data_IF_415926726071
#
_entry.id   IF_415926726071
#
_cell.length_a   1.000
_cell.length_b   1.000
_cell.length_c   1.000
_cell.angle_alpha   90.00
_cell.angle_beta   90.00
_cell.angle_gamma   90.00
#
_symmetry.space_group_name_H-M   'P 1'
#
loop_
_entity.id
_entity.type
_entity.pdbx_description
1 polymer ?
#
# COMPACT_ATOMS: atom_id res chain seq x y z
N UNK A 1 4.66 -17.68 3.62
CA UNK A 1 6.17 -16.97 3.83
C UNK A 1 6.30 -16.82 5.51
N UNK A 2 7.74 -17.12 6.12
CA UNK A 2 7.78 -17.08 7.47
C UNK A 2 7.34 -15.68 8.24
N UNK A 3 7.62 -14.71 7.94
CA UNK A 3 7.44 -13.28 8.55
C UNK A 3 5.72 -13.56 8.28
N UNK A 4 4.85 -14.33 8.62
CA UNK A 4 3.64 -14.21 8.30
C UNK A 4 3.12 -15.32 8.78
N UNK A 5 3.94 -16.96 8.58
CA UNK A 5 3.34 -18.23 9.31
C UNK A 5 3.79 -18.30 10.74
N UNK A 6 4.56 -17.72 10.93
CA UNK A 6 4.80 -17.48 12.79
C UNK A 6 3.77 -16.57 13.62
N UNK A 7 3.15 -15.64 12.70
CA UNK A 7 2.22 -14.93 13.52
C UNK A 7 0.72 -15.08 13.28
N UNK A 8 0.31 -16.01 12.24
CA UNK A 8 -0.58 -16.68 12.00
C UNK A 8 -1.90 -16.77 13.53
N UNK A 9 -1.26 -17.48 14.03
CA UNK A 9 -1.95 -18.27 15.48
C UNK A 9 -2.66 -16.30 16.17
N UNK A 10 -1.62 -15.80 16.50
CA UNK A 10 -1.94 -14.69 17.54
C UNK A 10 -2.71 -13.73 16.52
N UNK A 11 -2.76 -13.33 15.18
CA UNK A 11 -3.91 -12.67 14.35
C UNK A 11 -4.94 -13.44 14.35
N UNK A 12 -4.91 -14.67 14.38
CA UNK A 12 -6.55 -15.44 14.44
C UNK A 12 -7.25 -14.80 15.62
N UNK A 13 -6.08 -14.68 17.07
CA UNK A 13 -6.95 -14.31 18.05
C UNK A 13 -7.37 -13.09 18.32
N UNK A 14 -6.62 -12.20 17.43
CA UNK A 14 -7.11 -10.60 17.55
C UNK A 14 -8.10 -10.17 16.80
N UNK A 15 -7.92 -10.79 15.22
CA UNK A 15 -9.35 -11.06 14.56
C UNK A 15 -10.48 -11.69 15.04
N UNK A 16 -10.57 -12.56 15.88
CA UNK A 16 -11.86 -12.74 16.77
C UNK A 16 -12.09 -12.40 17.60
N UNK A 17 -11.57 -11.15 18.50
CA UNK A 17 -11.55 -10.67 19.66
C UNK A 17 -11.87 -9.17 18.78
N UNK A 18 -11.76 -8.66 17.65
CA UNK A 18 -12.28 -7.82 16.59
C UNK A 18 -13.38 -7.98 16.54
N UNK A 19 -13.67 -9.10 16.15
CA UNK A 19 -15.30 -9.44 15.40
C UNK A 19 -16.38 -9.78 16.56
N UNK A 20 -16.33 -10.25 17.55
CA UNK A 20 -16.79 -10.20 18.72
C UNK A 20 -16.74 -8.63 19.82
N UNK A 21 -16.24 -7.73 19.47
CA UNK A 21 -16.45 -6.18 19.38
C UNK A 21 -17.30 -5.95 18.31
N UNK A 22 -17.32 -6.08 17.20
CA UNK A 22 -18.43 -5.89 15.89
C UNK A 22 -19.60 -6.26 16.12
N UNK A 23 -19.60 -7.44 16.70
CA UNK A 23 -21.00 -8.14 16.89
C UNK A 23 -21.66 -7.71 18.19
N UNK A 24 -20.66 -7.00 19.39
CA UNK A 24 -21.82 -5.98 19.86
C UNK A 24 -22.38 -4.52 19.76
N UNK A 25 -21.99 -4.17 18.13
CA UNK A 25 -22.25 -2.75 17.55
C UNK A 25 -23.89 -3.10 17.62
N UNK A 26 -24.82 -1.52 17.63
CA UNK A 26 -26.18 -1.86 17.23
C UNK A 26 -26.46 -1.92 16.25
N UNK A 27 -27.80 -2.74 16.11
CA UNK A 27 -28.20 -3.48 14.61
C UNK A 27 -28.61 -2.13 13.27
N UNK A 28 -28.43 -1.98 12.34
CA UNK A 28 -27.65 -3.57 11.29
C UNK A 28 -26.23 -3.56 11.28
N UNK A 29 -25.50 -2.70 12.29
CA UNK A 29 -23.97 -2.79 11.77
C UNK A 29 -23.12 -3.58 12.43
N UNK A 30 -23.97 -4.38 13.12
CA UNK A 30 -22.95 -5.17 13.93
C UNK A 30 -22.78 -6.54 12.35
N UNK A 31 -23.77 -6.80 12.18
CA UNK A 31 -24.16 -8.17 10.67
C UNK A 31 -23.13 -7.46 10.03
N UNK A 32 -23.45 -5.42 9.15
CA UNK A 32 -22.64 -5.54 8.34
C UNK A 32 -21.37 -5.07 8.65
N UNK A 33 -20.77 -4.82 9.83
CA UNK A 33 -19.21 -4.59 10.59
C UNK A 33 -18.76 -6.26 10.10
N UNK A 34 -19.72 -7.23 10.62
CA UNK A 34 -19.14 -8.32 10.63
C UNK A 34 -18.37 -9.08 9.06
N UNK A 35 -19.58 -8.71 8.13
CA UNK A 35 -19.20 -8.86 6.87
C UNK A 35 -18.09 -8.04 6.06
N UNK A 36 -18.10 -6.74 6.95
CA UNK A 36 -17.07 -5.95 6.05
C UNK A 36 -15.77 -6.08 6.78
N UNK A 37 -15.53 -6.89 8.06
CA UNK A 37 -14.26 -7.49 8.97
C UNK A 37 -13.99 -8.57 7.87
N UNK A 38 -15.09 -9.43 7.35
CA UNK A 38 -14.49 -10.78 6.81
C UNK A 38 -13.75 -10.22 5.76
N UNK A 39 -14.14 -8.83 5.18
CA UNK A 39 -13.32 -9.27 3.05
C UNK A 39 -12.09 -8.50 3.74
N UNK A 40 -11.56 -8.12 4.57
CA UNK A 40 -10.22 -8.21 4.94
C UNK A 40 -9.54 -8.30 5.97
N UNK A 41 -9.84 -9.91 6.07
CA UNK A 41 -9.38 -10.88 6.99
C UNK A 41 -8.23 -11.53 6.37
N UNK A 42 -6.86 -11.15 6.56
CA UNK A 42 -5.76 -11.59 6.34
C UNK A 42 -5.82 -12.92 6.46
N UNK A 43 -5.85 -13.57 7.37
CA UNK A 43 -6.11 -14.86 8.02
C UNK A 43 -7.33 -15.60 7.80
N UNK A 44 -8.50 -15.42 6.77
CA UNK A 44 -9.42 -16.29 6.31
C UNK A 44 -8.59 -16.23 4.55
N UNK A 45 -8.01 -15.09 3.83
CA UNK A 45 -7.57 -15.34 2.71
C UNK A 45 -5.97 -15.29 2.66
N UNK A 46 -5.77 -16.03 1.55
CA UNK A 46 -4.57 -16.67 1.40
C UNK A 46 -4.06 -15.70 0.45
N UNK A 47 -4.35 -14.79 -0.07
CA UNK A 47 -4.39 -13.46 -1.05
C UNK A 47 -3.60 -12.33 -0.81
N UNK A 48 -3.73 -12.46 1.16
CA UNK A 48 -3.67 -10.86 1.32
C UNK A 48 -2.28 -9.71 0.54
N UNK A 49 -3.12 -8.91 0.48
CA UNK A 49 -2.03 -7.68 0.18
C UNK A 49 -2.08 -6.92 1.70
N UNK A 50 -3.18 -7.01 2.48
CA UNK A 50 -2.72 -5.64 3.93
C UNK A 50 -1.79 -6.14 5.13
N UNK A 51 -1.65 -7.53 4.75
CA UNK A 51 -0.51 -7.82 6.34
C UNK A 51 0.30 -7.28 6.98
N UNK A 52 0.68 -6.23 6.63
CA UNK A 52 1.66 -5.25 7.45
C UNK A 52 0.76 -4.32 8.42
N UNK A 53 -0.53 -4.13 8.18
CA UNK A 53 -1.44 -3.35 8.76
C UNK A 53 -1.37 -3.83 10.56
N UNK A 54 -1.26 -5.17 10.67
CA UNK A 54 -1.90 -6.01 11.57
C UNK A 54 -0.56 -6.71 12.33
N UNK A 55 0.35 -7.07 11.19
CA UNK A 55 1.53 -7.67 11.89
C UNK A 55 2.64 -7.00 12.48
N UNK A 56 2.88 -5.18 11.58
CA UNK A 56 3.82 -4.48 12.13
C UNK A 56 4.35 -4.26 13.45
N UNK A 57 3.02 -4.44 14.55
CA UNK A 57 3.36 -4.45 16.01
C UNK A 57 4.24 -5.55 16.44
N UNK A 58 4.08 -6.68 15.55
CA UNK A 58 4.79 -8.31 16.06
C UNK A 58 6.23 -7.66 15.30
N UNK A 59 6.79 -7.28 13.94
CA UNK A 59 7.93 -6.94 13.36
C UNK A 59 8.54 -6.32 14.04
N UNK A 60 8.35 -4.92 15.09
CA UNK A 60 8.36 -4.08 15.75
C UNK A 60 9.30 -4.53 17.26
N UNK A 61 8.63 -6.17 17.61
CA UNK A 61 8.90 -6.27 18.72
C UNK A 61 10.15 -6.19 19.37
N UNK A 62 11.01 -7.05 18.63
CA UNK A 62 12.59 -7.85 18.76
C UNK A 62 12.90 -6.19 19.26
N UNK A 63 12.84 -5.33 18.16
CA UNK A 63 13.48 -4.41 18.11
C UNK A 63 12.84 -2.94 19.37
N UNK A 64 12.11 -3.12 19.76
CA UNK A 64 11.57 -1.91 20.57
C UNK A 64 10.97 -2.44 22.15
N UNK A 65 11.14 -3.80 21.96
CA UNK A 65 11.04 -4.53 23.24
C UNK A 65 9.78 -4.50 23.67
N UNK A 66 8.87 -4.08 22.97
CA UNK A 66 6.94 -4.52 23.63
C UNK A 66 6.87 -5.62 23.92
N UNK A 67 5.67 -6.07 25.09
CA UNK A 67 4.96 -6.93 25.14
C UNK A 67 4.47 -7.33 24.27
N UNK A 68 4.05 -9.13 24.26
CA UNK A 68 3.10 -9.54 23.62
C UNK A 68 1.73 -9.19 23.60
N UNK A 69 1.58 -8.56 24.69
CA UNK A 69 0.22 -8.01 25.18
C UNK A 69 -0.19 -6.26 24.62
N UNK A 70 0.67 -5.94 24.53
CA UNK A 70 1.53 -4.52 23.36
C UNK A 70 1.08 -4.55 22.64
N UNK A 71 1.97 -5.63 21.46
CA UNK A 71 1.43 -5.77 20.25
C UNK A 71 0.15 -6.20 19.88
N UNK A 72 -0.23 -7.40 21.01
CA UNK A 72 -2.13 -7.51 20.55
C UNK A 72 -2.80 -6.22 20.81
N UNK A 73 -2.77 -5.13 21.56
CA UNK A 73 -3.27 -3.78 21.64
C UNK A 73 -3.16 -3.27 20.19
N UNK A 74 -1.53 -2.98 20.05
CA UNK A 74 -1.41 -2.40 18.63
C UNK A 74 -2.06 -2.66 17.34
N UNK A 75 -1.94 -4.07 17.34
CA UNK A 75 -2.58 -4.78 16.16
C UNK A 75 -4.11 -4.75 16.15
N UNK A 76 -4.88 -5.12 17.18
CA UNK A 76 -6.06 -4.70 17.19
C UNK A 76 -6.30 -3.25 17.03
N UNK A 77 -6.14 -2.03 17.69
CA UNK A 77 -5.91 -0.89 17.70
C UNK A 77 -6.12 -0.91 15.62
N UNK A 78 -4.65 -1.62 15.05
CA UNK A 78 -4.56 -1.07 13.08
C UNK A 78 -6.15 -1.65 12.61
N UNK A 79 -6.49 -3.25 13.15
CA UNK A 79 -7.63 -4.27 12.42
C UNK A 79 -8.80 -2.59 12.40
N UNK A 80 -8.56 -1.88 13.71
CA UNK A 80 -9.95 -1.28 13.57
C UNK A 80 -9.94 0.28 12.44
N UNK A 81 -8.57 0.58 12.67
CA UNK A 81 -7.82 1.55 11.54
C UNK A 81 -7.56 1.46 10.28
N UNK A 82 -7.39 -0.03 10.04
CA UNK A 82 -7.37 -0.08 8.45
C UNK A 82 -8.98 -0.09 8.14
N UNK A 83 -9.29 -1.06 8.79
CA UNK A 83 -11.32 -1.04 7.96
C UNK A 83 -11.88 0.51 8.25
N UNK A 84 -11.57 1.53 9.20
CA UNK A 84 -12.23 2.55 9.00
C UNK A 84 -11.45 3.51 7.76
N UNK A 85 -10.01 3.50 7.34
CA UNK A 85 -9.83 4.09 6.18
C UNK A 85 -10.08 3.66 4.96
N UNK A 86 -10.13 2.25 4.84
CA UNK A 86 -10.94 1.87 3.65
C UNK A 86 -12.11 2.16 3.32
N UNK A 87 -13.00 2.03 4.83
CA UNK A 87 -14.20 2.81 4.67
C UNK A 87 -14.34 4.44 4.08
N UNK A 88 -13.19 5.03 4.54
CA UNK A 88 -12.97 6.56 3.67
C UNK A 88 -12.77 6.68 2.59
N UNK A 89 -11.84 5.75 2.15
CA UNK A 89 -11.68 5.60 0.80
C UNK A 89 -12.46 5.05 -0.26
N UNK A 90 -13.22 3.63 0.29
CA UNK A 90 -14.59 3.53 -0.63
C UNK A 90 -15.72 4.88 -0.86
N UNK A 91 -15.88 5.53 0.52
CA UNK A 91 -17.14 6.65 0.51
C UNK A 91 -16.40 7.81 -0.52
N UNK A 92 -15.21 7.79 -0.81
CA UNK A 92 -14.36 8.99 -1.36
C UNK A 92 -14.75 9.09 -2.56
N UNK A 93 -14.68 7.45 -3.04
CA UNK A 93 -14.09 7.19 -4.69
C UNK A 93 -15.13 6.55 -5.46
N UNK A 94 -16.32 6.85 -4.25
CA UNK A 94 -17.88 6.27 -4.83
C UNK A 94 -18.51 7.39 -5.47
N UNK A 95 -18.19 7.30 -6.98
CA UNK A 95 -18.62 7.99 -7.60
C UNK A 95 -20.39 8.34 -7.79
N UNK A 96 -20.97 8.06 -7.09
CA UNK A 96 -22.43 8.38 -6.82
C UNK A 96 -22.84 8.60 -5.14
N UNK A 97 -22.89 9.49 -4.89
CA UNK A 97 -24.13 9.86 -3.66
C UNK A 97 -25.27 9.11 -4.01
N UNK A 98 -25.63 8.20 -3.79
CA UNK A 98 -26.47 6.98 -3.70
C UNK A 98 -26.96 6.07 -2.43
N UNK A 99 -28.18 5.78 -2.39
CA UNK A 99 -28.18 5.29 -1.35
C UNK A 99 -27.71 3.77 -0.62
N UNK A 100 -27.32 4.27 0.39
CA UNK A 100 -25.96 3.16 1.09
C UNK A 100 -25.19 3.89 1.62
N UNK A 101 -24.95 4.87 2.00
CA UNK A 101 -23.57 5.43 3.05
C UNK A 101 -23.66 5.35 4.19
N UNK A 102 -24.99 5.57 4.33
CA UNK A 102 -25.20 5.70 5.95
C UNK A 102 -24.84 4.55 7.01
N UNK A 103 -24.55 3.04 6.53
CA UNK A 103 -24.34 2.31 6.89
C UNK A 103 -22.68 2.32 7.25
N UNK A 104 -21.88 2.33 5.79
CA UNK A 104 -20.61 2.88 6.18
C UNK A 104 -20.28 3.61 6.94
N UNK A 105 -21.02 4.78 6.62
CA UNK A 105 -20.34 6.15 7.53
C UNK A 105 -20.31 5.72 9.08
N UNK A 106 -21.15 5.11 9.65
CA UNK A 106 -21.60 4.69 11.36
C UNK A 106 -20.74 3.96 11.16
N UNK A 107 -20.95 2.74 10.70
CA UNK A 107 -20.01 2.29 10.65
C UNK A 107 -18.19 2.68 11.09
N UNK A 108 -17.79 3.08 10.09
CA UNK A 108 -16.58 4.25 10.16
C UNK A 108 -16.55 4.88 11.04
N UNK A 109 -17.26 5.64 12.20
CA UNK A 109 -17.26 6.21 13.11
C UNK A 109 -16.98 5.15 14.19
N UNK A 110 -17.78 4.23 14.23
CA UNK A 110 -18.07 2.94 15.52
C UNK A 110 -16.39 2.34 15.42
N UNK A 111 -15.72 1.70 14.35
CA UNK A 111 -14.59 1.58 14.02
C UNK A 111 -13.71 2.85 14.45
N UNK A 112 -13.63 4.15 14.38
CA UNK A 112 -12.45 4.64 15.24
C UNK A 112 -13.07 5.22 16.53
N UNK A 113 -14.12 4.95 17.09
CA UNK A 113 -13.91 4.49 18.55
C UNK A 113 -13.28 3.79 19.21
N UNK A 114 -13.33 2.53 18.71
CA UNK A 114 -12.70 1.09 18.94
C UNK A 114 -11.59 0.89 18.81
N UNK A 115 -10.73 1.99 17.95
CA UNK A 115 -9.79 2.24 17.79
C UNK A 115 -8.73 3.10 18.51
N UNK A 116 -9.30 4.38 18.95
CA UNK A 116 -9.42 5.03 19.84
C UNK A 116 -9.19 4.59 21.09
N UNK A 117 -10.06 3.57 21.68
CA UNK A 117 -10.08 3.12 23.21
C UNK A 117 -9.13 1.58 23.14
N UNK A 118 -8.42 1.32 22.58
CA UNK A 118 -7.06 0.80 22.09
C UNK A 118 -5.89 1.68 22.64
N UNK A 119 -5.99 2.60 21.73
CA UNK A 119 -5.09 3.35 22.03
C UNK A 119 -4.98 4.34 23.37
N UNK A 120 -6.16 4.61 23.97
CA UNK A 120 -6.45 4.86 25.52
C UNK A 120 -5.90 4.01 25.99
N UNK A 121 -5.86 2.85 26.23
CA UNK A 121 -5.54 1.74 27.34
C UNK A 121 -3.61 1.87 27.33
N UNK A 122 -2.92 2.30 25.98
CA UNK A 122 -1.99 2.04 26.19
C UNK A 122 -1.20 3.71 26.45
N UNK A 123 -1.91 4.68 25.99
CA UNK A 123 -1.13 5.96 26.36
C UNK A 123 -2.20 7.01 27.46
N UNK A 124 -1.59 7.38 28.05
CA UNK A 124 -2.16 8.64 29.00
C UNK A 124 -2.83 9.44 27.68
N UNK A 125 -3.51 10.77 28.59
CA UNK A 125 -3.77 11.97 27.85
C UNK A 125 -2.36 12.66 27.45
N UNK A 126 -1.60 13.24 27.81
CA UNK A 126 -0.28 13.67 27.92
C UNK A 126 0.31 13.48 27.17
N UNK A 127 0.48 12.22 26.49
CA UNK A 127 1.60 11.31 25.93
C UNK A 127 1.90 12.10 24.36
N UNK A 128 2.56 11.91 24.15
CA UNK A 128 3.40 12.93 22.92
C UNK A 128 2.69 12.00 21.82
N UNK A 129 2.45 10.80 22.16
CA UNK A 129 1.69 9.68 20.78
C UNK A 129 0.40 10.38 20.23
N UNK A 130 -0.10 11.51 21.23
CA UNK A 130 -1.29 12.17 20.56
C UNK A 130 -0.92 13.30 19.32
N UNK A 131 0.36 14.08 19.72
CA UNK A 131 0.69 14.45 18.82
C UNK A 131 1.35 14.23 17.34
N UNK A 132 1.58 12.72 17.63
CA UNK A 132 1.65 12.12 16.35
C UNK A 132 0.46 11.46 15.80
N UNK A 133 -0.75 11.46 16.63
CA UNK A 133 -1.50 10.49 15.92
C UNK A 133 -2.21 11.92 15.28
N UNK A 134 -2.22 13.03 15.82
CA UNK A 134 -2.94 14.50 15.21
C UNK A 134 -1.70 14.56 13.72
N UNK A 135 -0.61 14.58 13.95
CA UNK A 135 0.16 14.51 13.03
C UNK A 135 0.07 13.67 11.59
N UNK A 136 -0.54 12.43 11.57
CA UNK A 136 -0.57 11.23 10.79
C UNK A 136 -1.74 11.55 10.11
N UNK A 137 -3.15 11.95 10.70
CA UNK A 137 -4.31 12.26 10.50
C UNK A 137 -4.08 13.16 9.40
N UNK A 138 -3.27 14.29 9.42
CA UNK A 138 -3.23 15.80 8.99
C UNK A 138 -2.45 14.96 7.67
N UNK A 139 -1.72 14.33 7.78
CA UNK A 139 -1.34 13.83 6.49
C UNK A 139 -1.40 13.38 5.80
N UNK A 140 -2.43 11.90 5.82
CA UNK A 140 -3.31 11.13 5.65
C UNK A 140 -4.46 12.44 4.73
N UNK A 141 -4.65 13.13 5.25
CA UNK A 141 -5.67 14.61 4.80
C UNK A 141 -4.95 14.80 3.96
N UNK A 142 -4.15 15.41 3.90
CA UNK A 142 -3.04 15.74 2.70
C UNK A 142 -2.62 15.13 1.51
N UNK A 143 -2.38 14.00 1.88
CA UNK A 143 -2.24 13.03 0.93
C UNK A 143 -3.27 12.75 0.10
N UNK A 144 -4.57 12.43 0.81
CA UNK A 144 -5.65 12.58 -0.07
C UNK A 144 -6.47 13.73 -1.10
N UNK A 145 -5.89 14.50 -0.54
CA UNK A 145 -6.30 15.83 -1.64
C UNK A 145 -5.15 16.03 -2.80
N UNK A 146 -4.42 16.18 -2.52
CA UNK A 146 -2.98 16.50 -2.70
C UNK A 146 -2.00 15.38 -3.96
N UNK A 147 -2.14 14.58 -3.50
CA UNK A 147 -1.18 13.46 -4.49
C UNK A 147 -1.54 14.04 -6.25
N UNK A 148 -2.27 13.70 -6.32
CA UNK A 148 -2.50 14.00 -7.91
C UNK A 148 -1.72 15.17 -8.25
N UNK A 149 -1.71 16.39 -7.73
CA UNK A 149 -1.49 17.82 -7.91
C UNK A 149 -0.34 17.74 -7.85
N UNK A 150 0.56 17.32 -6.76
CA UNK A 150 1.80 17.00 -6.23
C UNK A 150 2.68 16.27 -7.30
N UNK A 151 2.31 15.48 -7.83
CA UNK A 151 2.67 14.27 -8.78
C UNK A 151 3.39 13.68 -7.75
N UNK A 152 3.37 12.78 -6.87
CA UNK A 152 4.33 12.62 -5.65
C UNK A 152 5.04 11.36 -6.00
N UNK A 153 4.47 10.49 -7.11
CA UNK A 153 5.94 9.50 -7.61
C UNK A 153 6.90 9.77 -8.43
N UNK A 154 6.91 11.21 -8.87
CA UNK A 154 7.65 11.67 -9.83
C UNK A 154 8.63 13.16 -8.77
N UNK A 155 7.92 13.57 -8.07
CA UNK A 155 8.76 14.68 -7.23
C UNK A 155 9.09 13.48 -5.32
N UNK A 156 8.70 12.98 -5.12
CA UNK A 156 8.86 12.50 -4.01
C UNK A 156 8.12 10.89 -3.94
N UNK A 157 8.46 9.89 -3.87
CA UNK A 157 8.06 8.68 -4.14
C UNK A 157 7.58 8.30 -2.42
N UNK A 158 8.27 8.65 -1.26
CA UNK A 158 7.94 8.29 -0.52
C UNK A 158 6.61 9.10 0.01
N UNK A 159 6.56 9.93 -0.49
CA UNK A 159 4.75 10.84 -0.06
C UNK A 159 3.62 10.02 -0.55
N UNK A 160 3.71 9.19 -1.80
CA UNK A 160 2.79 8.14 -2.07
C UNK A 160 2.18 7.21 -1.26
N UNK A 161 3.09 6.72 -0.83
CA UNK A 161 2.52 5.51 0.90
C UNK A 161 1.61 6.71 2.11
N UNK A 162 1.47 8.20 2.04
CA UNK A 162 1.11 9.24 2.76
C UNK A 162 -0.48 8.82 2.79
N UNK A 163 -1.15 8.42 2.54
CA UNK A 163 -2.51 7.58 2.22
C UNK A 163 -2.49 6.10 3.15
N UNK A 164 -1.34 5.83 3.54
CA UNK A 164 -1.00 5.14 4.64
C UNK A 164 -0.19 5.59 5.60
N UNK A 165 -0.22 7.21 6.02
CA UNK A 165 0.51 7.69 6.97
C UNK A 165 -0.18 7.51 8.12
N UNK A 166 -1.71 6.75 8.53
CA UNK A 166 -1.85 6.59 9.56
C UNK A 166 -0.94 5.50 10.01
N UNK A 167 -0.85 4.07 9.49
CA UNK A 167 -0.13 2.90 10.23
C UNK A 167 0.91 3.37 10.95
N UNK A 168 1.75 4.53 10.63
CA UNK A 168 3.17 5.02 11.07
C UNK A 168 3.06 5.34 12.72
N UNK A 169 1.53 5.46 13.56
CA UNK A 169 1.66 5.35 14.84
C UNK A 169 1.75 4.61 15.17
N UNK A 170 1.79 3.32 14.83
CA UNK A 170 2.27 1.62 15.18
C UNK A 170 3.50 1.82 15.74
N UNK A 171 4.40 2.37 14.93
CA UNK A 171 5.78 2.53 15.13
C UNK A 171 6.19 3.69 16.17
N UNK A 172 5.56 4.79 16.29
CA UNK A 172 5.58 6.12 17.79
C UNK A 172 4.73 4.98 19.07
N UNK A 173 3.76 4.12 18.81
CA UNK A 173 3.25 3.38 19.48
C UNK A 173 4.42 2.58 20.27
N UNK A 174 4.53 1.95 19.21
CA UNK A 174 5.71 0.83 19.64
C UNK A 174 6.95 1.27 20.38
N UNK A 175 7.93 1.84 19.84
CA UNK A 175 8.81 3.14 20.63
C UNK A 175 8.68 3.69 21.89
N UNK A 176 7.40 4.19 22.06
CA UNK A 176 6.93 4.85 23.02
C UNK A 176 6.98 4.23 24.60
N UNK A 177 6.25 3.00 23.74
CA UNK A 177 5.75 1.59 25.21
C UNK A 177 7.21 0.83 25.23
N UNK A 178 8.40 0.82 24.50
CA UNK A 178 9.29 0.16 24.48
C UNK A 178 10.52 1.04 25.24
N UNK A 179 10.11 2.64 25.32
CA UNK A 179 10.90 3.50 25.97
C UNK A 179 12.09 3.52 25.00
N UNK A 180 12.60 4.00 23.83
CA UNK A 180 13.29 4.45 22.70
C UNK A 180 12.72 5.40 21.49
N UNK A 181 11.57 6.56 22.04
CA UNK A 181 11.59 7.45 21.22
C UNK A 181 12.23 8.17 19.96
N UNK A 182 13.77 8.14 20.22
CA UNK A 182 14.97 8.47 19.58
C UNK A 182 15.31 7.28 18.19
N UNK A 183 14.31 6.00 18.23
CA UNK A 183 14.15 5.18 16.76
C UNK A 183 13.06 5.57 16.13
N UNK A 184 11.94 6.87 16.46
CA UNK A 184 10.93 6.89 16.48
C UNK A 184 10.86 7.52 14.16
N UNK A 185 11.67 7.71 14.27
CA UNK A 185 12.27 8.22 12.79
C UNK A 185 12.97 7.47 11.63
N UNK A 186 13.60 6.60 12.51
CA UNK A 186 14.54 5.73 11.47
C UNK A 186 13.43 4.67 11.03
N UNK A 187 12.40 3.69 12.07
CA UNK A 187 11.49 3.27 11.82
C UNK A 187 10.00 3.39 10.96
N UNK A 188 9.70 4.86 11.22
CA UNK A 188 9.12 5.51 10.46
C UNK A 188 9.19 5.52 8.55
N UNK A 189 11.11 6.00 8.40
CA UNK A 189 11.45 5.85 7.19
C UNK A 189 11.36 4.52 6.52
N UNK A 190 11.84 3.12 7.32
CA UNK A 190 11.62 2.10 6.87
C UNK A 190 10.03 1.00 6.96
N UNK A 191 9.29 1.92 7.20
CA UNK A 191 7.53 1.42 6.86
C UNK A 191 6.86 2.55 5.84
N UNK A 192 7.23 3.58 5.42
CA UNK A 192 7.69 4.57 4.67
C UNK A 192 8.31 3.78 2.83
N UNK A 193 9.22 3.53 3.10
CA UNK A 193 9.63 2.91 2.05
C UNK A 193 8.82 1.77 1.74
N UNK A 194 8.41 0.75 2.99
CA UNK A 194 7.97 -0.51 2.61
C UNK A 194 6.67 -0.18 2.11
N UNK A 195 5.68 0.69 2.60
CA UNK A 195 4.30 0.98 2.26
C UNK A 195 4.69 1.49 1.14
N UNK A 196 5.47 2.38 0.83
CA UNK A 196 5.76 2.79 -0.82
C UNK A 196 5.64 1.70 -1.84
N UNK A 197 6.56 0.88 -1.78
CA UNK A 197 6.57 -0.83 -2.26
C UNK A 197 5.39 -1.49 -2.69
N UNK A 198 4.55 -1.42 -1.09
CA UNK A 198 3.30 -2.34 -1.67
C UNK A 198 2.44 -1.25 -2.52
N UNK A 199 2.56 0.26 -2.59
CA UNK A 199 1.50 1.02 -3.57
C UNK A 199 1.94 0.76 -4.71
N UNK A 200 3.36 1.03 -4.97
CA UNK A 200 4.01 -0.13 -6.16
C UNK A 200 3.37 -1.10 -6.72
N UNK A 201 3.33 -1.99 -6.25
CA UNK A 201 2.14 -3.06 -6.53
C UNK A 201 0.76 -3.22 -6.80
N UNK A 202 0.48 -2.20 -5.89
CA UNK A 202 -1.40 -2.03 -6.07
C UNK A 202 -1.39 -0.75 -7.25
N UNK A 203 -0.32 -0.01 -7.42
CA UNK A 203 -0.51 0.70 -9.19
C UNK A 203 -0.56 -0.11 -9.87
N UNK A 204 0.41 -1.26 -9.97
CA UNK A 204 0.65 -2.09 -10.76
C UNK A 204 -0.82 -2.93 -11.08
N UNK A 205 -1.66 -3.44 -9.95
CA UNK A 205 -2.61 -4.78 -9.91
C UNK A 205 -4.01 -3.49 -10.85
N UNK A 206 -3.49 -2.13 -9.92
CA UNK A 206 -5.03 -1.39 -10.64
C UNK A 206 -5.34 -0.38 -11.91
N UNK A 207 -3.94 -0.06 -12.38
CA UNK A 207 -3.72 0.75 -13.51
C UNK A 207 -4.75 0.83 -14.37
N UNK A 208 -5.71 -0.20 -14.75
CA UNK A 208 -6.76 -0.05 -15.74
C UNK A 208 -7.72 0.88 -15.25
N UNK A 209 -8.00 0.42 -13.97
CA UNK A 209 -9.34 0.58 -13.04
C UNK A 209 -8.86 2.12 -12.54
N UNK A 210 -7.46 2.87 -12.39
CA UNK A 210 -7.01 3.54 -12.03
C UNK A 210 -7.13 4.92 -13.29
N UNK A 211 -6.86 4.06 -14.44
CA UNK A 211 -6.66 5.25 -15.63
C UNK A 211 -8.17 5.19 -16.11
N UNK A 212 -9.20 4.27 -15.74
CA UNK A 212 -10.40 4.74 -16.59
C UNK A 212 -11.44 5.47 -15.36
N UNK A 213 -10.85 5.37 -14.22
CA UNK A 213 -11.75 6.48 -13.20
C UNK A 213 -10.85 7.86 -12.69
N UNK A 214 -9.80 8.06 -13.36
CA UNK A 214 -9.23 8.82 -13.67
C UNK A 214 -8.29 8.85 -11.84
N UNK A 215 -7.88 8.15 -11.48
CA UNK A 215 -7.20 8.39 -10.30
C UNK A 215 -5.77 8.14 -10.57
N UNK A 216 -5.00 8.94 -9.05
CA UNK A 216 -3.49 8.94 -9.30
C UNK A 216 -2.87 7.87 -9.44
N UNK A 217 -2.01 7.52 -10.17
CA UNK A 217 -1.32 5.97 -9.83
C UNK A 217 0.12 6.44 -10.19
N UNK A 218 0.95 5.85 -9.84
CA UNK A 218 2.84 6.17 -9.92
C UNK A 218 2.89 5.72 -10.67
N UNK A 219 2.65 4.32 -11.28
CA UNK A 219 3.46 3.82 -12.84
C UNK A 219 2.53 4.89 -13.87
N UNK A 220 1.29 5.07 -13.75
CA UNK A 220 0.84 5.95 -14.65
C UNK A 220 1.71 7.31 -15.03
N UNK A 221 1.61 7.82 -14.11
CA UNK A 221 2.72 8.79 -13.70
C UNK A 221 3.88 8.84 -14.28
N UNK A 222 4.34 7.55 -13.73
CA UNK A 222 6.17 7.17 -14.94
C UNK A 222 5.77 7.34 -16.04
N UNK A 223 4.39 6.61 -16.76
CA UNK A 223 4.19 6.74 -18.10
C UNK A 223 4.11 8.16 -18.47
N UNK A 224 3.23 8.85 -18.18
CA UNK A 224 2.91 9.99 -18.64
C UNK A 224 4.62 11.06 -18.43
N UNK A 225 5.26 10.68 -17.73
CA UNK A 225 6.82 11.64 -17.56
C UNK A 225 7.49 11.62 -19.12
N UNK A 226 7.43 9.82 -19.28
CA UNK A 226 8.04 9.25 -20.58
C UNK A 226 7.36 9.64 -21.75
N UNK A 227 5.91 9.77 -22.14
CA UNK A 227 5.23 10.41 -23.01
C UNK A 227 5.62 12.08 -23.10
N UNK A 228 5.69 12.62 -22.23
CA UNK A 228 5.47 13.97 -22.16
C UNK A 228 7.49 14.78 -22.53
N UNK A 229 7.95 13.89 -23.30
CA UNK A 229 9.27 14.28 -23.35
C UNK A 229 9.15 15.15 -24.56
N UNK A 230 8.69 16.55 -24.81
CA UNK A 230 9.01 17.51 -25.83
C UNK A 230 10.50 17.88 -25.29
N UNK A 231 11.32 18.04 -26.64
CA UNK A 231 12.70 18.46 -26.08
C UNK A 231 13.35 19.88 -25.26
N UNK A 232 12.20 20.83 -24.89
CA UNK A 232 11.98 21.76 -24.72
C UNK A 232 11.53 22.51 -23.27
N UNK A 233 11.89 21.13 -22.21
CA UNK A 233 11.28 21.46 -20.85
C UNK A 233 12.40 21.24 -19.81
N UNK A 234 12.91 21.97 -18.96
CA UNK A 234 14.48 21.19 -18.13
C UNK A 234 13.58 20.32 -17.41
N UNK A 235 14.51 19.21 -16.37
CA UNK A 235 14.09 18.52 -15.44
C UNK A 235 13.40 19.02 -14.53
N UNK A 236 13.67 20.34 -14.25
CA UNK A 236 12.82 20.73 -12.57
C UNK A 236 11.11 21.71 -13.00
N UNK A 237 10.97 21.79 -14.14
CA UNK A 237 10.02 22.32 -14.77
C UNK A 237 9.16 21.12 -15.07
N UNK A 238 9.62 19.94 -15.08
CA UNK A 238 8.63 18.72 -15.67
C UNK A 238 8.12 17.73 -14.13
N UNK A 239 8.94 18.29 -13.43
CA UNK A 239 8.72 17.30 -12.11
C UNK A 239 7.17 18.39 -11.23
N UNK A 240 7.07 19.38 -11.56
CA UNK A 240 6.25 20.37 -11.34
C UNK A 240 5.12 20.92 -11.76
N UNK A 241 4.90 20.62 -13.50
CA UNK A 241 3.27 20.00 -13.95
C UNK A 241 2.20 19.61 -13.31
N UNK A 242 1.52 19.69 -13.21
CA UNK A 242 0.06 18.84 -12.62
C UNK A 242 0.31 17.81 -13.86
N UNK A 243 0.32 16.14 -13.35
CA UNK A 243 -0.56 15.45 -13.52
C UNK A 243 -1.31 15.03 -14.47
N UNK A 244 -1.24 14.42 -15.47
CA UNK A 244 -1.90 14.28 -16.52
C UNK A 244 -1.87 12.61 -16.63
N UNK A 245 -2.89 11.92 -16.68
CA UNK A 245 -3.11 10.44 -17.51
C UNK A 245 -2.98 10.53 -18.65
N UNK A 246 -1.72 8.93 -18.72
CA UNK A 246 -1.87 8.96 -20.20
C UNK A 246 -3.10 7.95 -20.87
N UNK A 247 -2.95 8.25 -21.87
CA UNK A 247 -4.05 7.86 -22.68
C UNK A 247 -3.61 6.18 -22.98
N UNK A 248 -5.24 5.27 -22.61
CA UNK A 248 -4.81 3.83 -22.81
C UNK A 248 -3.98 3.12 -23.51
N UNK A 249 -4.09 3.52 -24.70
CA UNK A 249 -2.98 3.20 -26.16
C UNK A 249 -1.40 3.55 -25.49
N UNK A 250 -0.93 4.69 -24.77
CA UNK A 250 -0.23 4.90 -24.46
C UNK A 250 0.31 3.92 -23.08
N UNK A 251 -0.67 4.11 -22.46
CA UNK A 251 -0.05 3.04 -21.13
C UNK A 251 0.15 1.82 -21.73
N UNK A 252 -0.17 0.80 -22.83
CA UNK A 252 -0.34 -0.17 -22.98
C UNK A 252 1.08 -0.49 -23.94
N UNK A 253 1.47 0.63 -24.78
CA UNK A 253 2.39 1.00 -25.39
C UNK A 253 3.11 0.89 -24.55
N UNK A 254 3.57 1.49 -23.23
CA UNK A 254 4.90 1.64 -22.35
C UNK A 254 5.05 0.09 -21.60
N UNK A 255 3.76 -0.42 -21.49
CA UNK A 255 4.15 -1.30 -20.55
C UNK A 255 4.50 -2.30 -21.21
N UNK A 256 3.78 -2.95 -22.15
CA UNK A 256 3.80 -4.32 -23.22
C UNK A 256 4.69 -3.89 -24.20
N UNK A 257 5.24 -2.65 -24.97
CA UNK A 257 6.19 -2.77 -25.80
C UNK A 257 7.72 -1.57 -25.45
N UNK A 258 7.50 -0.99 -24.78
CA UNK A 258 8.96 -0.55 -24.00
C UNK A 258 9.42 -0.33 -22.81
N UNK A 259 8.70 -1.91 -22.23
CA UNK A 259 9.12 -2.22 -20.67
C UNK A 259 9.00 -1.58 -19.96
N UNK A 260 8.46 -0.44 -20.00
CA UNK A 260 8.26 0.41 -18.86
C UNK A 260 8.69 -0.61 -17.49
N UNK A 261 8.04 -1.41 -17.34
CA UNK A 261 8.02 -2.26 -15.95
C UNK A 261 8.99 -2.36 -15.49
N UNK A 262 10.18 -2.72 -16.03
CA UNK A 262 11.63 -2.79 -16.18
C UNK A 262 11.94 -1.50 -15.18
N UNK A 263 11.75 -0.38 -15.37
CA UNK A 263 12.19 0.73 -14.67
C UNK A 263 11.32 1.22 -13.37
N UNK A 264 10.00 0.64 -13.58
CA UNK A 264 9.16 0.64 -12.14
C UNK A 264 9.47 -0.25 -11.69
N UNK A 265 10.03 -1.71 -11.59
CA UNK A 265 10.65 -2.84 -11.02
C UNK A 265 11.75 -2.09 -10.11
N UNK A 266 12.94 -0.92 -10.84
CA UNK A 266 14.05 -0.66 -10.21
C UNK A 266 13.75 -0.05 -9.54
N UNK A 267 12.70 0.74 -9.51
CA UNK A 267 12.66 1.95 -8.12
C UNK A 267 12.16 0.81 -6.81
N UNK A 268 11.69 -0.46 -6.61
CA UNK A 268 11.69 -1.33 -5.67
C UNK A 268 12.95 -1.90 -5.63
N UNK A 269 13.68 -1.92 -6.44
CA UNK A 269 15.05 -2.24 -5.75
C UNK A 269 16.29 -1.30 -5.03
N UNK A 270 15.63 -0.56 -5.45
CA UNK A 270 16.35 1.02 -4.97
C UNK A 270 15.71 1.48 -3.73
N UNK A 271 14.47 0.88 -3.52
CA UNK A 271 13.80 1.10 -2.01
C UNK A 271 14.91 0.02 -0.76
N UNK A 272 14.68 -1.35 -1.39
CA UNK A 272 15.16 -2.19 -0.97
C UNK A 272 16.76 -1.90 0.03
N UNK A 273 18.05 -0.94 -1.35
CA UNK A 273 18.98 -1.21 -0.69
C UNK A 273 18.94 0.15 0.45
N UNK A 274 17.93 1.11 0.20
CA UNK A 274 17.61 2.25 1.56
C UNK A 274 17.29 1.24 2.52
N UNK A 275 16.61 0.68 2.36
CA UNK A 275 16.05 -0.56 3.47
C UNK A 275 16.29 -0.78 4.92
N UNK A 276 17.86 -1.78 3.45
CA UNK A 276 18.87 -2.54 4.80
C UNK A 276 20.04 -1.61 4.90
N UNK A 277 19.38 -0.18 4.45
CA UNK A 277 20.99 0.62 4.89
C UNK A 277 20.11 1.73 6.48
N UNK A 278 18.75 1.18 6.55
CA UNK A 278 18.64 1.76 7.91
C UNK A 278 19.19 0.39 9.23
N UNK A 279 19.58 1.70 9.88
CA UNK A 279 19.87 0.70 11.30
C UNK A 279 19.31 -0.25 11.65
N UNK A 280 19.25 -1.35 11.89
CA UNK A 280 17.75 -1.92 13.12
C UNK A 280 16.85 -1.60 12.69
N UNK A 281 16.41 -2.15 11.32
CA UNK A 281 15.19 -2.32 10.20
C UNK A 281 15.10 -3.69 10.93
N UNK A 282 13.40 -4.30 11.26
CA UNK A 282 13.15 -5.26 11.67
C UNK A 282 13.18 -6.32 10.29
N UNK A 283 14.14 -7.16 10.71
CA UNK A 283 14.29 -8.60 9.83
C UNK A 283 12.65 -8.81 8.87
N UNK A 284 11.87 -8.91 9.36
CA UNK A 284 10.30 -9.40 8.96
C UNK A 284 9.91 -8.06 8.33
N UNK A 285 10.09 -6.83 8.22
CA UNK A 285 9.74 -5.84 7.48
C UNK A 285 10.77 -5.95 5.95
N UNK A 286 11.95 -6.14 6.31
CA UNK A 286 12.94 -6.90 5.22
C UNK A 286 12.49 -7.45 4.58
N UNK A 287 12.11 -8.43 5.21
CA UNK A 287 11.47 -9.95 4.17
C UNK A 287 10.37 -9.60 3.24
N UNK A 288 9.75 -8.77 4.00
CA UNK A 288 8.16 -8.46 3.67
C UNK A 288 8.39 -7.83 2.42
N UNK A 289 9.40 -6.90 2.79
CA UNK A 289 9.60 -5.57 1.70
C UNK A 289 10.28 -6.29 -0.23
N UNK A 290 11.35 -7.07 0.51
CA UNK A 290 11.80 -8.28 -0.30
C UNK A 290 10.85 -8.70 -1.08
N UNK A 291 10.15 -9.79 -0.44
CA UNK A 291 9.00 -10.37 -1.16
C UNK A 291 8.43 -9.27 -2.78
N UNK A 292 7.94 -8.56 -1.75
CA UNK A 292 7.49 -7.12 -2.54
C UNK A 292 8.42 -6.59 -4.08
N UNK A 293 9.29 -6.48 -3.57
CA UNK A 293 10.21 -5.93 -4.72
C UNK A 293 10.50 -7.21 -6.16
N UNK A 294 10.55 -8.62 -5.47
CA UNK A 294 10.80 -9.68 -6.05
C UNK A 294 9.68 -9.79 -6.90
N UNK A 295 8.36 -9.40 -6.15
CA UNK A 295 6.98 -9.81 -7.23
C UNK A 295 7.11 -8.75 -8.56
N UNK A 296 7.64 -7.52 -8.11
CA UNK A 296 7.22 -6.04 -9.51
C UNK A 296 8.76 -6.88 -10.29
N UNK A 297 9.81 -7.61 -9.76
CA UNK A 297 10.71 -7.92 -10.97
C UNK A 297 9.57 -9.19 -11.83
N UNK A 298 9.44 -9.77 -11.28
CA UNK A 298 8.63 -10.61 -11.60
C UNK A 298 7.75 -10.53 -12.28
N UNK A 299 7.20 -9.55 -12.29
CA UNK A 299 6.05 -9.25 -13.25
C UNK A 299 6.66 -8.52 -14.48
N UNK A 300 8.22 -7.93 -14.27
CA UNK A 300 8.75 -7.05 -15.32
C UNK A 300 9.45 -7.88 -16.31
N UNK A 301 9.69 -9.48 -15.86
CA UNK A 301 10.25 -10.42 -16.51
C UNK A 301 9.09 -11.27 -17.01
N UNK A 302 8.13 -11.46 -16.99
CA UNK A 302 7.61 -12.45 -17.52
C UNK A 302 6.83 -11.25 -18.58
N UNK A 303 6.62 -10.17 -18.42
CA UNK A 303 6.25 -9.09 -19.41
C UNK A 303 7.22 -9.17 -20.58
N UNK A 304 8.34 -9.15 -20.23
CA UNK A 304 9.25 -9.08 -21.30
C UNK A 304 9.69 -10.55 -22.15
N UNK A 305 9.23 -11.49 -21.25
CA UNK A 305 9.39 -13.06 -21.83
C UNK A 305 8.52 -13.18 -23.04
N UNK A 306 6.64 -12.42 -22.70
CA UNK A 306 5.65 -12.49 -23.35
C UNK A 306 6.25 -11.73 -24.62
N UNK A 307 6.37 -10.17 -24.45
CA UNK A 307 7.48 -9.92 -25.66
C UNK A 307 8.22 -10.75 -26.58
N UNK A 308 9.13 -11.02 -25.63
CA UNK A 308 10.16 -12.32 -27.05
C UNK A 308 9.84 -13.34 -27.58
N UNK A 309 7.90 -14.07 -26.44
CA UNK A 309 7.78 -14.77 -28.22
C UNK A 309 6.32 -14.58 -28.43
N UNK A 310 6.27 -13.67 -28.31
CA UNK A 310 5.37 -12.42 -29.46
C UNK A 310 6.00 -12.36 -30.81
N UNK A 311 7.05 -12.01 -30.64
CA UNK A 311 8.33 -11.30 -31.88
C UNK A 311 9.46 -12.86 -32.82
N UNK A 312 9.40 -13.75 -31.60
CA UNK A 312 9.61 -14.75 -32.28
C UNK A 312 8.36 -15.61 -32.80
N UNK A 313 7.38 -15.79 -32.37
CA UNK A 313 5.99 -16.06 -33.31
C UNK A 313 6.00 -15.30 -34.08
N UNK A 314 5.95 -14.42 -34.38
CA UNK A 314 5.42 -13.56 -35.97
C UNK A 314 6.61 -14.01 -36.45
N UNK A 315 7.86 -14.22 -36.41
CA UNK A 315 9.06 -14.36 -37.21
C UNK A 315 9.06 -16.33 -37.72
N UNK A 316 8.77 -16.62 -36.71
CA UNK A 316 8.20 -18.35 -37.38
C UNK A 316 6.74 -18.32 -37.90
N UNK A 317 5.84 -17.40 -38.07
CA UNK A 317 4.74 -17.34 -39.04
C UNK A 317 5.06 -16.90 -40.43
N UNK A 318 6.18 -15.60 -40.30
CA UNK A 318 6.94 -15.24 -41.43
C UNK A 318 7.77 -16.42 -42.45
N UNK A 319 8.07 -17.23 -41.55
CA UNK A 319 9.12 -18.29 -42.08
C UNK A 319 7.62 -19.94 -42.71
N UNK A 320 6.81 -19.69 -41.81
CA UNK A 320 5.99 -20.99 -42.51
C UNK A 320 5.05 -20.36 -43.82
N UNK A 321 4.77 -18.60 -43.91
CA UNK A 321 4.13 -18.09 -44.93
C UNK A 321 5.38 -18.11 -46.02
N UNK A 322 6.69 -18.26 -46.11
CA UNK A 322 7.80 -18.20 -47.25
C UNK A 322 8.49 -19.55 -47.78
N UNK A 323 7.68 -20.82 -46.67
CA UNK A 323 8.28 -22.00 -46.87
C UNK A 323 7.06 -22.60 -47.32
N UNK A 324 5.75 -21.97 -47.95
CA UNK A 324 4.54 -22.64 -48.81
C UNK A 324 4.70 -21.47 -49.98
N UNK A 325 5.31 -21.16 -50.22
CA UNK A 325 5.18 -19.73 -51.27
C UNK A 325 6.71 -20.43 -52.25
N UNK A 326 7.40 -21.35 -51.61
CA UNK A 326 8.69 -21.73 -52.30
C UNK A 326 7.85 -23.23 -53.58
N UNK A 327 7.14 -24.35 -53.18
CA UNK A 327 6.09 -24.81 -53.79
C UNK A 327 5.01 -24.71 -55.10
N UNK A 328 5.44 -24.00 -56.31
CA UNK A 328 5.03 -23.66 -56.92
C UNK A 328 5.53 -23.12 -58.40
#
# INVERSE_FOLDING_TARGET
>A
MLWYTMHKPKLTEIYETAKCQISAFPAPLDSFGLRYAELFNPVAHEEGRDYICTLLPFWLREETGITETQCAELSLANIYGMLYYFIQDDLMDSKVASEGQKEPFALGHLLYHNMLRCFRRLFRSESIFWDFFDKYAKQWADSVINEASGNYFMTDRLQTSGKAAPLKITVVGACLLGGCPERISSLEHAVDITLTTLQMLDDWSDWREDLHDGNYNGLLALIAAEYSHSPAASGMERASAPWRPPSLKEAEAAIYIKDCMSRFAEYGEQHHELLIGIKQTPCELIAFHLYMSDGLKAVAEELRSNKKKALGGGINMLYSLNSDSAQT
#
